data_IF_738998769604
#
_entry.id   IF_738998769604
#
_cell.length_a   1.000
_cell.length_b   1.000
_cell.length_c   1.000
_cell.angle_alpha   90.00
_cell.angle_beta   90.00
_cell.angle_gamma   90.00
#
_symmetry.space_group_name_H-M   'P 1'
#
loop_
_entity.id
_entity.type
_entity.pdbx_description
1 polymer ?
#
# COMPACT_ATOMS: atom_id res chain seq x y z
N UNK A 1 1.62 17.49 5.67
CA UNK A 1 1.72 15.94 6.06
C UNK A 1 0.44 15.23 5.63
N UNK A 2 0.72 14.88 4.28
CA UNK A 2 -0.06 13.90 3.52
C UNK A 2 -0.03 12.86 4.47
N UNK A 3 -1.15 11.56 3.97
CA UNK A 3 -1.50 9.93 4.29
C UNK A 3 -1.63 9.77 2.97
N UNK A 4 -0.86 8.59 2.53
CA UNK A 4 -0.79 8.16 1.34
C UNK A 4 -0.98 6.12 1.39
N UNK A 5 -1.99 5.71 0.80
CA UNK A 5 -1.95 4.51 0.66
C UNK A 5 -1.33 3.85 -0.25
N UNK A 6 -0.48 2.84 -0.05
CA UNK A 6 -0.06 2.08 -1.57
C UNK A 6 -0.28 0.68 -1.42
N UNK A 7 -1.05 -0.14 -2.17
CA UNK A 7 -1.30 -1.49 -2.51
C UNK A 7 -0.79 -1.49 -3.42
N UNK A 8 0.23 -3.13 -3.31
CA UNK A 8 1.23 -3.70 -3.52
C UNK A 8 0.78 -5.38 -3.55
N UNK A 9 1.26 -5.66 -4.95
CA UNK A 9 1.08 -6.97 -5.15
C UNK A 9 2.22 -7.28 -6.79
N UNK A 10 3.16 -8.75 -6.42
CA UNK A 10 4.60 -8.57 -7.38
C UNK A 10 5.38 -7.87 -7.44
N UNK A 11 6.63 -8.79 -8.57
CA UNK A 11 7.93 -8.38 -8.75
C UNK A 11 7.19 -6.86 -8.89
N UNK A 12 6.84 -6.08 -9.67
CA UNK A 12 7.01 -4.12 -10.25
C UNK A 12 7.02 -3.80 -8.26
N UNK A 13 6.01 -4.25 -8.21
CA UNK A 13 5.94 -3.41 -6.75
C UNK A 13 6.80 -3.52 -5.20
N UNK A 14 7.65 -4.78 -5.35
CA UNK A 14 8.56 -4.59 -4.90
C UNK A 14 9.35 -3.76 -5.15
N UNK A 15 9.97 -3.57 -6.64
CA UNK A 15 10.98 -2.45 -6.52
C UNK A 15 10.12 -1.16 -6.44
N UNK A 16 8.99 -0.98 -6.75
CA UNK A 16 8.06 0.34 -6.33
C UNK A 16 8.09 0.81 -4.38
N UNK A 17 8.13 -0.58 -3.73
CA UNK A 17 8.17 -0.25 -2.37
C UNK A 17 10.02 0.64 -1.60
N UNK A 18 10.49 -0.68 -2.45
CA UNK A 18 12.18 -0.49 -2.24
C UNK A 18 12.06 0.98 -2.07
N UNK A 19 12.22 1.58 -3.72
CA UNK A 19 12.63 3.08 -4.25
C UNK A 19 11.69 4.35 -2.69
N UNK A 20 10.15 3.62 -2.51
CA UNK A 20 9.64 5.26 -2.27
C UNK A 20 10.55 4.68 -0.69
N UNK A 21 10.84 3.66 0.19
CA UNK A 21 11.39 3.84 1.52
C UNK A 21 13.05 4.35 1.50
N UNK A 22 13.59 4.24 0.42
CA UNK A 22 14.53 4.71 0.10
C UNK A 22 14.65 6.15 -0.41
N UNK A 23 13.42 6.99 -0.74
CA UNK A 23 13.42 8.23 -1.10
C UNK A 23 12.53 8.90 0.37
N UNK A 24 12.31 8.00 1.18
CA UNK A 24 11.35 8.23 2.31
C UNK A 24 12.21 9.91 2.82
N UNK A 25 11.82 11.35 2.72
CA UNK A 25 12.22 12.14 3.54
C UNK A 25 11.13 12.56 4.90
N UNK A 26 10.32 11.49 5.12
CA UNK A 26 9.59 11.83 6.48
C UNK A 26 8.69 12.29 6.50
N UNK A 27 8.41 13.52 5.60
CA UNK A 27 7.35 14.22 5.64
C UNK A 27 5.79 13.50 5.18
N UNK A 28 5.66 11.91 4.89
CA UNK A 28 4.20 12.03 4.81
C UNK A 28 4.38 10.23 5.08
N UNK A 29 3.38 10.29 5.87
CA UNK A 29 3.03 9.05 6.47
C UNK A 29 2.31 7.76 5.25
N UNK A 30 2.48 6.46 5.45
CA UNK A 30 2.00 5.53 4.67
C UNK A 30 1.51 3.95 5.48
N UNK A 31 0.21 3.92 4.40
CA UNK A 31 -0.43 2.75 4.67
C UNK A 31 -0.05 1.61 3.53
N UNK A 32 0.65 0.79 3.83
CA UNK A 32 1.27 -0.21 3.06
C UNK A 32 0.28 -1.47 2.82
N UNK A 33 -0.66 -2.03 2.06
CA UNK A 33 -1.47 -3.31 2.02
C UNK A 33 -0.76 -4.04 1.06
N UNK A 34 -0.20 -5.16 1.47
CA UNK A 34 0.32 -6.55 0.91
C UNK A 34 -0.12 -7.26 0.68
N UNK A 35 0.01 -8.90 -0.23
CA UNK A 35 -0.36 -9.89 -0.45
C UNK A 35 0.96 -10.72 0.41
N UNK A 36 2.19 -10.79 -0.04
CA UNK A 36 3.30 -11.91 -0.06
C UNK A 36 4.42 -10.98 0.51
N UNK A 37 4.68 -11.08 1.35
CA UNK A 37 6.18 -11.27 2.28
C UNK A 37 7.61 -11.03 1.68
N UNK A 38 7.38 -11.60 0.03
CA UNK A 38 8.93 -11.31 -1.04
C UNK A 38 9.00 -9.99 -1.57
N UNK A 39 7.41 -9.24 -1.03
CA UNK A 39 7.70 -7.96 -1.22
C UNK A 39 8.35 -6.99 -0.68
N UNK A 40 8.45 -7.74 0.64
CA UNK A 40 8.70 -6.88 2.03
C UNK A 40 10.65 -6.31 2.11
N UNK A 41 10.63 -4.94 2.53
CA UNK A 41 11.91 -4.42 2.47
C UNK A 41 12.74 -4.41 3.85
N UNK A 42 14.00 -4.95 4.31
CA UNK A 42 14.55 -5.18 5.17
C UNK A 42 14.64 -3.50 6.20
N UNK A 43 14.50 -2.56 5.56
CA UNK A 43 14.08 -1.07 6.18
C UNK A 43 12.53 -1.10 6.97
N UNK A 44 12.32 -0.72 7.63
CA UNK A 44 10.81 -0.09 8.36
C UNK A 44 10.82 0.74 9.01
N UNK A 45 10.75 2.49 8.26
CA UNK A 45 10.68 3.49 8.95
C UNK A 45 9.52 3.79 9.33
N UNK A 46 9.48 4.50 10.43
CA UNK A 46 8.32 4.73 11.66
C UNK A 46 7.29 5.07 10.82
N UNK A 47 7.06 5.88 10.57
CA UNK A 47 6.09 6.98 9.39
C UNK A 47 5.69 6.05 8.29
N UNK A 48 5.65 4.60 8.47
CA UNK A 48 5.46 3.38 7.65
C UNK A 48 4.08 2.27 8.21
N UNK A 49 2.96 1.98 7.92
CA UNK A 49 2.24 1.13 8.82
C UNK A 49 2.00 -0.17 7.66
N UNK A 50 2.40 -1.41 8.22
CA UNK A 50 2.18 -2.15 7.13
C UNK A 50 1.20 -3.47 7.52
N UNK A 51 -0.09 -3.64 6.65
CA UNK A 51 -0.67 -4.99 6.57
C UNK A 51 -1.00 -5.62 5.57
N UNK A 52 -1.07 -6.69 5.95
CA UNK A 52 -0.89 -8.32 5.50
C UNK A 52 -2.35 -8.75 5.14
N UNK A 53 -2.98 -8.42 3.89
CA UNK A 53 -3.89 -9.38 3.27
C UNK A 53 -4.13 -9.10 1.90
N UNK A 54 -5.16 -9.84 1.34
CA UNK A 54 -6.06 -9.66 -0.01
C UNK A 54 -6.91 -8.08 -0.04
N UNK A 55 -6.45 -7.43 -0.44
CA UNK A 55 -6.98 -5.82 -0.98
C UNK A 55 -8.39 -6.06 -1.64
N UNK A 56 -8.68 -6.80 -2.15
CA UNK A 56 -10.00 -7.06 -2.90
C UNK A 56 -10.69 -6.95 -2.09
N UNK A 57 -10.35 -7.48 -0.79
CA UNK A 57 -11.15 -7.43 0.52
C UNK A 57 -12.05 -6.26 0.73
N UNK A 58 -13.06 -5.70 0.20
CA UNK A 58 -13.74 -4.45 0.99
C UNK A 58 -13.85 -4.37 2.29
N UNK A 59 -13.89 -5.47 3.14
CA UNK A 59 -14.24 -4.99 4.46
C UNK A 59 -12.54 -4.74 5.15
N UNK A 60 -11.48 -5.28 4.77
CA UNK A 60 -10.18 -5.38 5.07
C UNK A 60 -9.73 -3.98 4.86
N UNK A 61 -10.06 -3.53 3.51
CA UNK A 61 -9.77 -2.47 3.13
C UNK A 61 -10.66 -1.02 3.72
N UNK A 62 -11.81 -1.45 3.58
CA UNK A 62 -12.51 0.06 4.41
C UNK A 62 -11.82 0.10 6.34
N UNK A 63 -12.30 -1.04 6.92
CA UNK A 63 -10.71 -0.45 7.99
C UNK A 63 -9.31 0.13 8.16
N UNK A 64 -9.31 0.37 7.17
CA UNK A 64 -8.44 1.24 7.08
C UNK A 64 -8.71 3.12 6.39
N UNK A 65 -9.04 3.09 5.32
CA UNK A 65 -9.79 3.94 4.70
C UNK A 65 -10.90 4.42 6.08
N UNK A 66 -11.73 4.07 6.54
CA UNK A 66 -12.30 4.48 7.99
C UNK A 66 -11.65 5.58 8.79
N UNK A 67 -10.36 4.45 9.21
CA UNK A 67 -9.79 5.59 10.10
C UNK A 67 -9.05 7.01 10.18
N UNK A 68 -8.13 7.05 8.19
CA UNK A 68 -7.42 7.88 7.72
C UNK A 68 -8.17 8.09 6.40
N UNK A 69 -7.82 9.79 6.27
CA UNK A 69 -8.64 10.31 4.95
C UNK A 69 -7.02 9.90 4.11
N UNK A 70 -6.81 9.13 3.03
CA UNK A 70 -5.49 8.93 2.57
C UNK A 70 -5.41 10.37 1.56
N UNK A 71 -4.63 10.94 1.01
CA UNK A 71 -4.70 11.81 0.53
C UNK A 71 -4.19 11.43 -1.13
N UNK A 72 -3.68 10.38 -1.43
CA UNK A 72 -3.72 9.73 -2.69
C UNK A 72 -3.30 8.60 -2.42
N UNK A 73 -3.44 7.77 -3.36
CA UNK A 73 -3.36 6.18 -3.43
C UNK A 73 -2.30 5.44 -4.95
N UNK A 74 -1.70 4.74 -4.14
CA UNK A 74 -0.63 4.45 -5.18
C UNK A 74 -0.77 2.51 -5.17
N UNK A 75 -1.49 1.98 -6.05
CA UNK A 75 -1.72 0.26 -6.54
C UNK A 75 -0.87 0.12 -7.69
N UNK A 76 -0.02 -0.83 -7.28
CA UNK A 76 0.89 -1.61 -8.41
C UNK A 76 0.29 -3.26 -7.85
N UNK A 77 -0.07 -3.57 -8.84
CA UNK A 77 -1.02 -5.38 -8.43
C UNK A 77 -0.35 -5.91 -9.76
N UNK A 78 -0.14 -6.93 -9.58
CA UNK A 78 0.38 -7.92 -11.01
C UNK A 78 -1.06 -8.18 -12.43
N UNK A 79 -2.21 -8.47 -11.38
CA UNK A 79 -3.90 -8.73 -12.20
C UNK A 79 -4.42 -7.29 -12.57
N UNK A 80 -5.15 -7.30 -13.59
CA UNK A 80 -5.87 -5.81 -14.20
C UNK A 80 -7.38 -6.01 -13.34
N UNK A 81 -7.88 -7.53 -13.29
CA UNK A 81 -9.24 -7.11 -12.27
C UNK A 81 -8.80 -7.04 -11.00
N UNK A 82 -7.40 -7.32 -10.22
CA UNK A 82 -7.75 -6.67 -8.98
C UNK A 82 -7.46 -5.58 -8.98
N UNK A 83 -6.92 -4.97 -9.92
CA UNK A 83 -6.54 -3.91 -9.92
C UNK A 83 -8.18 -2.94 -10.24
N UNK A 84 -9.09 -3.22 -10.54
CA UNK A 84 -10.47 -3.07 -10.74
C UNK A 84 -11.23 -2.92 -9.36
N UNK A 85 -11.41 -4.37 -8.75
CA UNK A 85 -11.69 -4.42 -8.08
C UNK A 85 -11.22 -3.84 -6.33
N UNK A 86 -9.96 -3.27 -6.52
CA UNK A 86 -9.24 -2.25 -5.73
C UNK A 86 -10.04 -1.12 -5.68
N UNK A 87 -9.60 -0.81 -6.97
CA UNK A 87 -10.28 0.64 -7.65
C UNK A 87 -11.74 0.91 -7.14
N UNK A 88 -12.62 0.22 -7.06
CA UNK A 88 -13.87 0.26 -6.70
C UNK A 88 -14.08 0.23 -5.21
N UNK A 89 -13.47 -0.45 -4.33
CA UNK A 89 -13.47 -0.31 -3.21
C UNK A 89 -13.04 0.82 -2.61
N UNK A 90 -12.47 1.93 -3.17
CA UNK A 90 -11.58 3.32 -2.57
C UNK A 90 -12.50 4.51 -2.83
#
# INVERSE_FOLDING_TARGET
MKKILIILDGIVAKKLLHRIVESNTGENYYDVVYINDQIMTTKKPSNFTFYKFDPTSFSKLSMILDKDVHTVALIALNSKDDMLNVIENI
#
